data_IF_267090483199
#
_entry.id   IF_267090483199
#
_cell.length_a   1.000
_cell.length_b   1.000
_cell.length_c   1.000
_cell.angle_alpha   90.00
_cell.angle_beta   90.00
_cell.angle_gamma   90.00
#
_symmetry.space_group_name_H-M   'P 1'
#
loop_
_entity.id
_entity.type
_entity.pdbx_description
1 polymer ?
#
# COMPACT_ATOMS: atom_id res chain seq x y z
N UNK A 1 61.22 38.67 -77.88
CA UNK A 1 62.25 37.48 -78.08
C UNK A 1 62.44 36.73 -77.22
N UNK A 2 61.85 35.03 -77.53
CA UNK A 2 62.20 34.37 -76.10
C UNK A 2 62.06 34.35 -74.74
N UNK A 3 60.61 34.30 -74.28
CA UNK A 3 60.50 32.74 -73.55
C UNK A 3 62.09 32.24 -72.33
N UNK A 4 61.61 32.32 -71.16
CA UNK A 4 60.86 31.49 -70.04
C UNK A 4 61.74 30.42 -69.72
N UNK A 5 61.16 29.80 -68.30
CA UNK A 5 61.41 28.45 -67.71
C UNK A 5 62.84 28.50 -66.99
N UNK A 6 62.81 28.16 -66.05
CA UNK A 6 62.30 27.33 -64.97
C UNK A 6 62.65 27.11 -63.71
N UNK A 7 61.66 27.43 -62.40
CA UNK A 7 62.50 27.17 -61.40
C UNK A 7 61.04 25.88 -60.45
N UNK A 8 61.63 25.54 -59.93
CA UNK A 8 61.66 24.42 -59.02
C UNK A 8 60.41 23.79 -59.04
N UNK A 9 60.21 22.38 -59.36
CA UNK A 9 59.05 21.54 -59.00
C UNK A 9 59.28 21.32 -57.37
N UNK A 10 57.73 21.74 -56.69
CA UNK A 10 57.77 20.78 -55.74
C UNK A 10 56.03 21.28 -55.67
N UNK A 11 55.19 20.37 -55.58
CA UNK A 11 53.61 19.13 -55.49
C UNK A 11 52.48 20.13 -55.84
N UNK A 12 51.40 19.25 -56.56
CA UNK A 12 50.15 19.94 -56.62
C UNK A 12 49.06 20.32 -55.64
N UNK A 13 48.76 21.07 -55.79
CA UNK A 13 46.56 20.96 -55.03
C UNK A 13 45.93 20.58 -54.07
N UNK A 14 45.10 20.48 -53.37
CA UNK A 14 43.64 21.37 -53.61
C UNK A 14 43.06 21.69 -53.00
N UNK A 15 42.43 22.81 -52.51
CA UNK A 15 41.41 23.46 -51.72
C UNK A 15 40.34 22.06 -51.09
N UNK A 16 39.88 22.46 -50.30
CA UNK A 16 38.42 22.23 -49.20
C UNK A 16 38.17 21.55 -47.83
N UNK A 17 37.84 22.64 -47.11
CA UNK A 17 37.84 21.97 -45.96
C UNK A 17 36.43 21.44 -45.77
N UNK A 18 36.54 20.25 -45.15
CA UNK A 18 35.57 19.64 -44.11
C UNK A 18 35.82 18.93 -42.97
N UNK A 19 35.23 19.83 -41.82
CA UNK A 19 35.18 19.39 -40.65
C UNK A 19 34.23 18.29 -40.43
N UNK A 20 34.42 17.17 -40.47
CA UNK A 20 34.18 15.94 -40.29
C UNK A 20 33.81 15.59 -38.79
N UNK A 21 32.24 16.53 -37.96
CA UNK A 21 31.97 16.60 -36.54
C UNK A 21 30.61 15.27 -37.18
N UNK A 22 31.28 13.95 -36.68
CA UNK A 22 30.49 12.49 -36.66
C UNK A 22 29.25 12.74 -35.00
N UNK A 23 27.81 13.88 -35.21
CA UNK A 23 27.30 13.33 -34.50
C UNK A 23 26.56 11.88 -35.13
N UNK A 24 26.84 11.30 -34.16
CA UNK A 24 25.85 9.80 -33.78
C UNK A 24 24.58 10.69 -33.34
N UNK A 25 23.84 10.55 -34.32
CA UNK A 25 22.51 10.77 -33.77
C UNK A 25 21.88 9.23 -33.48
N UNK A 26 22.24 8.75 -32.46
CA UNK A 26 21.23 8.01 -31.18
C UNK A 26 20.10 8.13 -31.57
N UNK A 27 18.94 7.34 -32.73
CA UNK A 27 17.91 7.42 -32.67
C UNK A 27 17.48 7.00 -31.27
N UNK A 28 17.05 7.76 -30.02
CA UNK A 28 16.19 7.26 -29.25
C UNK A 28 14.70 7.12 -29.79
N UNK A 29 14.86 5.57 -29.71
CA UNK A 29 13.34 4.70 -30.10
C UNK A 29 12.73 5.41 -28.24
N UNK A 30 11.74 5.57 -29.01
CA UNK A 30 11.15 5.89 -26.90
C UNK A 30 10.61 4.29 -26.53
N UNK A 31 11.57 4.21 -25.51
CA UNK A 31 11.53 3.13 -24.81
C UNK A 31 10.10 2.99 -24.03
N UNK A 32 9.39 2.24 -24.19
CA UNK A 32 8.18 2.12 -23.95
C UNK A 32 7.79 2.10 -22.49
N UNK A 33 8.02 3.04 -21.86
CA UNK A 33 7.29 3.35 -20.78
C UNK A 33 6.08 2.27 -20.01
N UNK A 34 6.40 1.43 -19.23
CA UNK A 34 5.34 0.96 -18.15
C UNK A 34 4.70 2.15 -18.07
N UNK A 35 3.35 2.42 -18.60
CA UNK A 35 2.16 3.13 -18.42
C UNK A 35 1.99 3.28 -16.92
N UNK A 36 2.12 4.40 -16.87
CA UNK A 36 1.41 4.45 -15.41
C UNK A 36 0.11 4.21 -15.03
N UNK A 37 -0.24 4.16 -13.84
CA UNK A 37 -1.51 3.43 -13.48
C UNK A 37 -2.65 4.79 -14.05
N UNK A 38 -3.62 4.10 -14.80
CA UNK A 38 -4.95 5.35 -14.88
C UNK A 38 -5.25 5.78 -14.22
N UNK A 39 -4.96 7.28 -13.73
CA UNK A 39 -5.78 8.12 -12.54
C UNK A 39 -7.14 8.64 -12.71
N UNK A 40 -7.80 7.82 -13.81
CA UNK A 40 -9.15 7.90 -14.05
C UNK A 40 -10.00 6.41 -14.32
N UNK A 41 -10.86 5.75 -14.10
CA UNK A 41 -10.83 4.83 -15.12
C UNK A 41 -12.39 4.32 -15.46
N UNK A 42 -13.46 4.02 -16.26
CA UNK A 42 -14.36 3.67 -16.91
C UNK A 42 -14.84 2.38 -16.59
N UNK A 43 -16.21 2.25 -15.62
CA UNK A 43 -16.77 0.74 -14.97
C UNK A 43 -17.80 0.72 -16.64
N UNK A 44 -17.80 0.04 -17.32
CA UNK A 44 -18.58 -0.41 -18.68
C UNK A 44 -19.53 -0.80 -17.71
N UNK A 45 -19.34 -1.68 -16.73
CA UNK A 45 -20.88 -2.62 -16.40
C UNK A 45 -22.37 -1.49 -15.38
N UNK A 46 -21.83 -0.11 -14.95
CA UNK A 46 -22.30 0.85 -14.44
C UNK A 46 -22.34 2.02 -15.57
N UNK A 47 -20.86 2.13 -16.19
CA UNK A 47 -21.17 3.55 -17.27
C UNK A 47 -20.60 4.56 -16.61
N UNK A 48 -19.91 4.82 -15.33
CA UNK A 48 -19.28 5.38 -14.51
C UNK A 48 -17.83 5.54 -14.05
N UNK A 49 -17.12 6.32 -14.25
CA UNK A 49 -15.66 6.84 -13.87
C UNK A 49 -15.77 6.83 -12.73
N UNK A 50 -14.42 6.19 -11.83
CA UNK A 50 -13.57 6.84 -11.01
C UNK A 50 -12.01 7.28 -10.76
N UNK A 51 -11.80 8.47 -10.43
CA UNK A 51 -10.64 8.97 -10.58
C UNK A 51 -10.06 9.33 -9.22
N UNK A 52 -9.16 9.53 -9.04
CA UNK A 52 -8.02 10.20 -7.79
C UNK A 52 -9.08 11.24 -7.23
N UNK A 53 -8.92 10.77 -5.87
CA UNK A 53 -8.32 10.18 -4.87
C UNK A 53 -9.73 8.92 -4.53
N UNK A 54 -10.38 9.03 -4.89
CA UNK A 54 -11.73 7.63 -4.80
C UNK A 54 -10.89 6.26 -5.47
N UNK A 55 -10.28 6.85 -6.61
CA UNK A 55 -9.92 5.75 -7.33
C UNK A 55 -8.97 4.57 -6.20
N UNK A 56 -7.72 4.79 -5.81
CA UNK A 56 -6.68 4.69 -4.67
C UNK A 56 -7.59 4.25 -3.59
N UNK A 57 -8.33 4.80 -2.89
CA UNK A 57 -9.51 4.36 -1.62
C UNK A 57 -10.08 3.29 -2.37
N UNK A 58 -10.44 3.00 -3.65
CA UNK A 58 -11.62 2.43 -3.58
C UNK A 58 -10.94 1.21 -3.72
N UNK A 59 -9.62 0.98 -4.22
CA UNK A 59 -8.45 -0.63 -4.47
C UNK A 59 -8.23 -0.97 -2.99
N UNK A 60 -7.82 0.29 -2.18
CA UNK A 60 -7.07 -0.02 -1.03
C UNK A 60 -7.95 -1.14 0.01
N UNK A 61 -9.20 -0.36 0.06
CA UNK A 61 -10.28 -0.82 0.87
C UNK A 61 -11.15 -1.66 0.85
N UNK A 62 -11.31 -2.44 -0.57
CA UNK A 62 -11.62 -3.39 -0.75
C UNK A 62 -12.43 -3.79 -2.32
N UNK A 63 -12.44 -2.86 -2.83
CA UNK A 63 -12.88 -2.80 -3.91
C UNK A 63 -14.32 -2.89 -4.78
N UNK A 64 -14.66 -3.70 -5.87
CA UNK A 64 -16.15 -4.48 -5.94
C UNK A 64 -16.82 -4.74 -4.74
N UNK A 65 -15.67 -5.51 -4.08
CA UNK A 65 -16.33 -7.14 -3.09
C UNK A 65 -17.22 -6.15 -1.81
N UNK A 66 -16.59 -4.61 -2.11
CA UNK A 66 -16.84 -4.18 -0.50
C UNK A 66 -17.81 -2.76 -0.84
N UNK A 67 -17.30 -2.14 -1.48
CA UNK A 67 -18.10 -0.72 -2.24
C UNK A 67 -18.91 -0.85 -3.47
N UNK A 68 -19.17 -2.22 -4.31
CA UNK A 68 -19.25 -2.26 -5.17
C UNK A 68 -18.78 -1.11 -6.79
N UNK A 69 -19.45 -1.05 -7.84
CA UNK A 69 -19.34 -0.43 -8.77
C UNK A 69 -19.90 0.93 -8.36
N UNK A 70 -18.98 2.57 -9.21
CA UNK A 70 -19.65 3.32 -9.15
C UNK A 70 -20.86 3.70 -9.49
N UNK A 71 -21.78 4.00 -9.36
CA UNK A 71 -23.17 4.50 -9.86
C UNK A 71 -23.71 6.34 -10.09
N UNK A 72 -22.62 7.08 -10.17
CA UNK A 72 -22.39 8.29 -10.36
C UNK A 72 -21.19 9.03 -10.41
N UNK A 73 -20.68 9.71 -11.10
CA UNK A 73 -20.04 10.48 -11.55
C UNK A 73 -19.46 11.63 -10.30
N UNK A 74 -18.45 12.00 -9.98
CA UNK A 74 -17.97 13.02 -8.73
C UNK A 74 -18.91 13.98 -8.88
N UNK A 75 -19.78 14.29 -7.78
CA UNK A 75 -20.32 15.44 -7.56
C UNK A 75 -19.91 16.36 -6.32
N UNK A 76 -20.21 17.66 -6.34
CA UNK A 76 -20.43 18.60 -4.79
C UNK A 76 -21.60 18.29 -4.29
N UNK A 77 -21.38 17.86 -2.87
CA UNK A 77 -22.74 17.59 -1.92
C UNK A 77 -22.79 19.72 -1.67
N UNK A 78 -24.02 19.60 -1.46
CA UNK A 78 -24.64 21.11 -1.40
C UNK A 78 -24.68 21.65 0.06
N UNK A 79 -24.43 20.29 1.05
CA UNK A 79 -24.93 20.49 2.50
C UNK A 79 -23.15 20.76 3.08
N UNK A 80 -22.70 19.89 2.36
CA UNK A 80 -20.95 19.85 3.26
C UNK A 80 -20.01 20.38 1.92
N UNK A 81 -20.36 20.92 0.92
CA UNK A 81 -19.27 21.38 0.00
C UNK A 81 -17.99 20.69 -0.55
N UNK A 82 -18.42 19.50 0.13
CA UNK A 82 -17.05 18.16 -0.37
C UNK A 82 -17.49 17.27 -1.74
N UNK A 83 -16.00 17.18 -2.36
CA UNK A 83 -16.64 16.49 -3.53
C UNK A 83 -16.68 14.86 -3.42
N UNK A 84 -18.17 14.69 -3.51
CA UNK A 84 -18.49 13.23 -2.65
C UNK A 84 -19.01 12.38 -4.44
N UNK A 85 -18.75 11.04 -4.53
CA UNK A 85 -18.95 9.33 -5.53
C UNK A 85 -20.14 8.67 -4.80
N UNK A 86 -21.32 8.42 -5.49
CA UNK A 86 -22.10 6.94 -4.87
C UNK A 86 -21.48 5.64 -6.00
N UNK A 87 -21.37 4.86 -4.34
CA UNK A 87 -21.24 3.65 -5.04
C UNK A 87 -21.90 2.77 -4.54
N UNK A 88 -22.30 1.53 -5.44
CA UNK A 88 -23.98 0.16 -4.87
C UNK A 88 -23.86 0.75 -3.48
N UNK A 89 -23.33 0.38 -2.85
CA UNK A 89 -23.05 0.27 -1.59
C UNK A 89 -22.50 1.36 -0.27
N UNK A 90 -21.75 2.17 -0.84
CA UNK A 90 -21.53 3.46 -0.04
C UNK A 90 -21.04 4.58 -0.50
N UNK A 91 -20.59 5.53 0.24
CA UNK A 91 -20.83 7.12 -0.65
C UNK A 91 -19.42 7.58 -0.10
N UNK A 92 -18.25 8.00 -0.88
CA UNK A 92 -17.33 8.99 -0.70
C UNK A 92 -17.02 10.04 -0.32
N UNK A 93 -16.39 10.60 0.49
CA UNK A 93 -16.36 12.01 0.48
C UNK A 93 -14.68 12.43 0.50
N UNK A 94 -14.71 12.96 -0.02
CA UNK A 94 -12.87 13.79 -0.56
C UNK A 94 -13.06 14.81 0.54
N UNK A 95 -12.27 14.65 1.71
CA UNK A 95 -11.83 15.67 2.85
C UNK A 95 -10.17 16.52 2.11
N UNK A 96 -10.24 17.61 1.56
CA UNK A 96 -9.03 18.06 1.13
C UNK A 96 -8.12 18.61 2.45
N UNK A 97 -6.81 18.42 3.01
CA UNK A 97 -6.13 18.96 3.87
C UNK A 97 -5.43 18.31 5.09
N UNK A 98 -6.15 16.99 5.57
CA UNK A 98 -6.16 16.04 6.79
C UNK A 98 -4.90 14.81 6.44
N UNK A 99 -4.37 15.16 5.35
CA UNK A 99 -3.37 14.23 5.28
C UNK A 99 -3.53 12.83 4.14
N UNK A 100 -2.81 12.21 3.99
CA UNK A 100 -3.12 10.40 3.33
C UNK A 100 -4.00 9.66 4.03
N UNK A 101 -4.11 9.94 5.34
CA UNK A 101 -4.69 9.32 6.15
C UNK A 101 -6.47 9.35 6.58
N UNK A 102 -6.79 10.23 5.76
CA UNK A 102 -8.41 10.69 6.11
C UNK A 102 -9.13 11.23 4.78
N UNK A 103 -7.68 11.68 3.69
CA UNK A 103 -8.33 12.17 2.97
C UNK A 103 -9.43 11.59 1.83
N UNK A 104 -10.01 10.23 1.79
CA UNK A 104 -11.27 9.84 1.86
C UNK A 104 -11.70 9.15 3.09
N UNK A 105 -13.30 9.64 3.22
CA UNK A 105 -13.72 9.11 4.36
C UNK A 105 -15.17 8.47 3.68
N UNK A 106 -15.88 8.03 4.49
CA UNK A 106 -17.05 6.89 4.23
C UNK A 106 -18.03 7.60 4.60
N UNK A 107 -19.14 8.22 4.03
CA UNK A 107 -20.29 8.58 4.52
C UNK A 107 -20.90 7.50 5.69
N UNK A 108 -21.69 7.96 6.93
CA UNK A 108 -22.40 7.05 7.12
C UNK A 108 -23.82 6.74 7.03
N UNK A 109 -23.83 5.77 5.44
CA UNK A 109 -25.07 5.70 4.97
C UNK A 109 -25.96 4.69 5.69
N UNK A 110 -25.60 4.00 6.59
CA UNK A 110 -26.43 3.12 6.91
C UNK A 110 -26.82 4.17 7.92
N UNK A 111 -26.61 4.81 9.02
CA UNK A 111 -26.83 5.88 10.10
C UNK A 111 -28.10 6.92 9.77
N UNK A 112 -27.79 6.92 8.09
CA UNK A 112 -28.22 8.15 7.47
C UNK A 112 -29.70 7.42 7.35
N UNK A 113 -29.40 6.19 6.30
CA UNK A 113 -31.06 5.26 5.79
C UNK A 113 -31.69 4.76 6.72
N UNK A 114 -30.91 4.68 8.26
CA UNK A 114 -32.41 4.10 9.54
C UNK A 114 -32.36 4.99 9.99
N UNK A 115 -32.15 6.33 10.19
CA UNK A 115 -32.66 7.42 10.52
C UNK A 115 -34.07 7.20 10.89
N UNK A 116 -34.56 7.20 12.22
CA UNK A 116 -36.21 7.10 12.41
C UNK A 116 -36.66 5.77 12.60
N UNK A 117 -35.84 4.61 12.34
CA UNK A 117 -36.55 3.12 12.26
C UNK A 117 -35.91 2.75 14.41
N UNK A 118 -37.35 2.21 14.91
CA UNK A 118 -37.55 1.98 15.90
C UNK A 118 -37.76 0.50 16.52
N UNK A 119 -37.56 -0.03 15.35
CA UNK A 119 -37.26 -1.63 15.67
C UNK A 119 -36.44 -2.33 17.21
N UNK A 120 -36.92 -3.52 17.66
CA UNK A 120 -36.24 -3.95 18.68
C UNK A 120 -34.96 -3.68 18.55
N UNK A 121 -34.36 -4.56 16.78
CA UNK A 121 -33.14 -4.12 16.96
C UNK A 121 -32.25 -2.91 17.50
N UNK A 122 -32.90 -2.03 16.87
CA UNK A 122 -32.06 -1.04 16.77
C UNK A 122 -32.25 -0.20 17.65
N UNK A 123 -32.53 -0.57 18.70
CA UNK A 123 -32.56 -0.62 20.09
C UNK A 123 -31.21 -1.16 21.23
N UNK A 124 -30.46 0.17 21.70
CA UNK A 124 -29.33 -0.20 22.74
C UNK A 124 -29.57 -0.73 23.02
N UNK A 125 -28.84 -2.56 23.48
CA UNK A 125 -28.52 -2.90 24.52
C UNK A 125 -27.69 -2.43 25.84
N UNK A 126 -28.37 -3.16 27.09
CA UNK A 126 -27.70 -2.74 28.26
C UNK A 126 -26.79 -3.62 28.62
N UNK A 127 -25.41 -3.90 28.08
CA UNK A 127 -24.63 -5.44 28.79
C UNK A 127 -23.79 -4.48 29.42
N UNK A 128 -22.99 -5.67 30.00
CA UNK A 128 -21.75 -5.47 30.76
C UNK A 128 -20.71 -5.30 29.73
N UNK A 129 -19.39 -4.71 29.12
CA UNK A 129 -18.95 -5.11 28.02
C UNK A 129 -17.87 -6.16 28.32
N UNK A 130 -17.18 -6.49 29.74
CA UNK A 130 -16.58 -7.28 29.85
C UNK A 130 -16.74 -8.41 29.68
N UNK A 131 -18.30 -8.91 30.37
CA UNK A 131 -18.54 -10.15 30.73
C UNK A 131 -19.15 -10.87 28.83
N UNK A 132 -19.47 -9.98 28.18
CA UNK A 132 -20.08 -9.76 26.72
C UNK A 132 -19.46 -9.93 25.30
N UNK A 133 -17.63 -9.95 25.64
CA UNK A 133 -16.64 -10.06 24.77
C UNK A 133 -15.82 -11.29 24.62
N UNK A 134 -16.11 -12.08 24.46
CA UNK A 134 -16.21 -13.42 23.49
C UNK A 134 -15.02 -13.88 22.69
N UNK A 135 -14.59 -14.80 22.01
CA UNK A 135 -13.77 -15.04 20.88
C UNK A 135 -15.10 -14.82 19.89
N UNK A 136 -16.34 -15.17 19.24
CA UNK A 136 -16.81 -15.02 18.72
C UNK A 136 -18.08 -13.81 18.95
N UNK A 137 -18.24 -13.28 20.22
CA UNK A 137 -19.14 -11.88 20.35
C UNK A 137 -18.21 -10.68 20.64
N UNK A 138 -18.58 -9.95 20.52
CA UNK A 138 -17.62 -8.31 21.00
C UNK A 138 -19.32 -7.21 20.91
N UNK A 139 -19.13 -6.92 22.01
CA UNK A 139 -20.01 -5.64 22.48
C UNK A 139 -19.40 -4.18 22.34
N UNK A 140 -19.93 -2.90 22.09
CA UNK A 140 -19.66 -1.76 21.76
C UNK A 140 -20.46 -0.48 22.50
N UNK A 141 -19.91 -0.29 23.57
CA UNK A 141 -20.37 0.35 24.46
C UNK A 141 -20.94 2.04 23.56
N UNK A 142 -20.13 2.24 22.72
CA UNK A 142 -20.57 3.56 22.38
C UNK A 142 -21.68 3.67 21.31
N UNK A 143 -21.96 2.25 20.80
CA UNK A 143 -23.80 2.57 20.56
C UNK A 143 -24.71 1.36 21.25
N UNK A 144 -23.92 0.74 22.02
CA UNK A 144 -25.04 -0.63 22.60
C UNK A 144 -24.97 -1.39 21.98
N UNK A 145 -24.50 -2.47 21.13
CA UNK A 145 -25.04 -3.09 19.57
C UNK A 145 -23.15 -4.48 20.06
N UNK A 146 -23.96 -5.32 19.38
CA UNK A 146 -23.05 -6.41 19.50
C UNK A 146 -23.00 -6.73 18.07
N UNK A 147 -21.61 -7.44 18.27
CA UNK A 147 -21.29 -8.02 16.86
C UNK A 147 -20.84 -9.96 17.03
N UNK A 148 -21.45 -10.66 16.10
CA UNK A 148 -21.13 -11.89 16.26
C UNK A 148 -20.98 -12.60 15.53
N UNK A 149 -20.43 -13.79 15.16
CA UNK A 149 -19.62 -15.07 14.45
C UNK A 149 -19.61 -14.53 13.22
N UNK A 150 -20.30 -14.71 11.76
CA UNK A 150 -19.88 -14.47 11.03
C UNK A 150 -19.55 -12.93 10.54
N UNK A 151 -20.53 -11.81 10.92
CA UNK A 151 -20.59 -10.61 10.78
C UNK A 151 -19.07 -10.16 11.76
N UNK A 152 -19.06 -10.45 12.58
CA UNK A 152 -18.02 -9.97 13.39
C UNK A 152 -16.46 -10.23 12.77
N UNK A 153 -16.63 -11.86 11.80
CA UNK A 153 -15.09 -11.85 11.80
C UNK A 153 -15.21 -11.16 9.97
N UNK A 154 -15.93 -11.36 9.70
CA UNK A 154 -16.40 -9.98 8.43
C UNK A 154 -15.97 -8.58 8.46
N UNK A 155 -16.09 -7.83 9.64
CA UNK A 155 -15.72 -6.89 9.94
C UNK A 155 -14.10 -6.94 10.41
N UNK A 156 -13.81 -7.50 11.01
CA UNK A 156 -12.46 -7.88 11.38
C UNK A 156 -11.61 -7.86 10.62
N UNK A 157 -12.09 -8.56 9.09
CA UNK A 157 -11.29 -8.84 8.17
C UNK A 157 -10.99 -7.95 6.58
N UNK A 158 -12.10 -6.83 6.83
CA UNK A 158 -12.43 -6.17 5.61
C UNK A 158 -12.26 -4.40 6.14
N UNK A 159 -11.77 -4.77 7.03
CA UNK A 159 -11.45 -2.75 7.58
C UNK A 159 -11.87 -2.07 8.62
N UNK A 160 -13.02 -3.10 9.29
CA UNK A 160 -13.40 -3.16 10.68
C UNK A 160 -14.45 -1.30 10.82
N UNK A 161 -13.68 -0.86 11.91
CA UNK A 161 -14.41 0.41 12.47
C UNK A 161 -13.74 1.15 10.96
N UNK A 162 -12.84 1.84 10.42
CA UNK A 162 -12.50 2.42 9.53
C UNK A 162 -13.50 2.76 8.25
N UNK A 163 -13.90 1.60 7.56
CA UNK A 163 -14.98 0.87 6.56
C UNK A 163 -16.22 0.83 7.07
N UNK A 164 -16.26 0.06 7.82
CA UNK A 164 -17.84 -0.05 8.32
C UNK A 164 -18.59 0.73 9.70
N UNK A 165 -17.68 1.51 10.40
CA UNK A 165 -17.81 2.01 11.74
C UNK A 165 -18.58 1.01 12.40
N UNK A 166 -18.90 1.50 13.89
CA UNK A 166 -19.91 0.79 14.85
C UNK A 166 -21.01 0.09 14.31
N UNK A 167 -21.85 -1.05 14.70
CA UNK A 167 -22.63 -1.55 14.92
C UNK A 167 -23.60 -0.26 15.33
N UNK A 168 -25.06 -0.72 14.63
CA UNK A 168 -25.99 0.50 14.84
C UNK A 168 -27.03 -0.59 15.12
N UNK A 169 -27.07 -1.56 15.07
CA UNK A 169 -28.78 -2.73 15.39
C UNK A 169 -27.80 -4.06 15.82
N UNK A 170 -28.91 -4.91 16.33
CA UNK A 170 -28.65 -6.86 16.62
C UNK A 170 -29.08 -6.96 14.73
N UNK A 171 -28.60 -8.57 14.59
CA UNK A 171 -28.79 -9.12 13.82
C UNK A 171 -30.04 -9.42 13.74
N UNK A 172 -30.88 -9.19 13.01
CA UNK A 172 -32.33 -9.42 12.35
C UNK A 172 -32.73 -10.14 10.86
N UNK A 173 -33.57 -10.56 11.11
CA UNK A 173 -34.02 -10.60 9.25
C UNK A 173 -35.04 -9.76 8.41
N UNK A 174 -34.54 -9.38 7.59
CA UNK A 174 -35.33 -8.51 7.07
C UNK A 174 -35.06 -9.02 5.52
N UNK A 175 -36.49 -8.67 4.87
CA UNK A 175 -37.45 -9.04 3.73
C UNK A 175 -37.33 -8.22 2.44
N UNK A 176 -36.45 -8.81 0.83
CA UNK A 176 -35.80 -7.24 0.18
C UNK A 176 -37.52 -7.49 -0.34
N UNK A 177 -37.56 -6.75 -1.58
CA UNK A 177 -38.44 -7.00 -2.93
C UNK A 177 -39.16 -7.95 -3.51
N UNK A 178 -38.26 -8.73 -3.69
CA UNK A 178 -38.56 -10.21 -3.77
C UNK A 178 -39.19 -10.77 -3.23
N UNK A 179 -38.76 -10.69 -2.00
CA UNK A 179 -39.89 -11.65 -0.88
C UNK A 179 -38.68 -12.73 -0.36
N UNK A 180 -37.16 -12.30 -0.44
CA UNK A 180 -36.62 -12.98 -0.10
C UNK A 180 -35.84 -12.57 1.77
N UNK A 181 -36.20 -13.50 2.65
CA UNK A 181 -35.56 -13.17 3.72
C UNK A 181 -33.69 -13.27 3.81
N UNK A 182 -33.14 -12.10 4.50
CA UNK A 182 -31.93 -12.53 4.34
C UNK A 182 -31.42 -11.82 6.44
N UNK A 183 -30.84 -12.56 7.01
CA UNK A 183 -30.35 -12.12 8.41
C UNK A 183 -29.21 -10.93 7.95
N UNK A 184 -29.58 -9.74 8.16
CA UNK A 184 -28.72 -8.60 8.17
C UNK A 184 -28.37 -8.02 9.97
N UNK A 185 -27.30 -7.27 9.53
CA UNK A 185 -27.55 -6.07 10.34
C UNK A 185 -26.60 -4.79 10.03
N UNK A 186 -27.11 -3.71 10.70
CA UNK A 186 -26.87 -1.86 9.94
C UNK A 186 -25.82 -1.90 11.28
N UNK A 187 -24.47 -1.17 10.39
CA UNK A 187 -23.36 -0.73 10.66
C UNK A 187 -23.52 1.22 10.45
N UNK A 188 -22.62 1.82 10.85
CA UNK A 188 -23.33 3.24 10.95
C UNK A 188 -22.73 3.33 9.28
N UNK A 189 -22.06 3.03 8.42
CA UNK A 189 -21.56 2.88 7.16
C UNK A 189 -21.55 1.68 6.24
N UNK A 190 -23.31 0.99 6.52
CA UNK A 190 -23.03 -0.56 6.21
C UNK A 190 -23.95 -0.86 6.46
N UNK A 191 -24.34 -2.07 5.67
CA UNK A 191 -25.36 -3.13 6.01
C UNK A 191 -25.12 -4.15 5.58
N UNK A 192 -24.38 -5.35 6.09
CA UNK A 192 -24.16 -6.57 6.40
C UNK A 192 -25.76 -7.56 5.50
N UNK A 193 -25.36 -8.55 4.94
CA UNK A 193 -25.96 -9.47 4.51
C UNK A 193 -25.52 -10.58 4.40
N UNK A 194 -26.22 -11.90 5.33
CA UNK A 194 -25.92 -13.03 5.48
C UNK A 194 -26.63 -14.43 4.15
N UNK A 195 -25.68 -14.71 3.22
CA UNK A 195 -26.40 -15.72 2.31
C UNK A 195 -25.67 -16.90 2.86
N UNK A 196 -26.96 -17.41 3.03
CA UNK A 196 -26.70 -19.34 3.50
C UNK A 196 -26.32 -19.87 2.13
N UNK A 197 -27.27 -20.11 0.96
CA UNK A 197 -26.28 -20.92 0.34
C UNK A 197 -25.05 -20.31 -0.18
N UNK A 198 -24.58 -19.54 0.13
CA UNK A 198 -23.01 -19.18 0.14
C UNK A 198 -21.82 -19.80 1.09
N UNK A 199 -22.25 -20.02 2.23
CA UNK A 199 -21.87 -20.58 3.35
C UNK A 199 -20.74 -21.07 3.25
N UNK A 200 -19.64 -20.81 3.74
CA UNK A 200 -18.03 -21.40 3.63
C UNK A 200 -17.11 -20.87 2.56
N UNK A 201 -18.08 -19.78 1.70
CA UNK A 201 -17.12 -19.32 0.50
C UNK A 201 -17.15 -18.14 1.09
N UNK A 202 -15.86 -17.02 0.28
CA UNK A 202 -15.70 -15.42 1.10
C UNK A 202 -17.04 -14.39 0.24
N UNK A 203 -18.09 -15.23 -0.52
CA UNK A 203 -19.57 -14.43 -0.16
C UNK A 203 -20.72 -14.58 0.39
N UNK A 204 -20.30 -15.20 1.53
CA UNK A 204 -21.48 -15.85 2.28
C UNK A 204 -21.77 -14.59 3.43
N UNK A 205 -20.60 -13.35 3.36
CA UNK A 205 -21.34 -12.06 3.73
C UNK A 205 -21.19 -11.16 2.40
N UNK A 206 -22.19 -10.37 2.58
CA UNK A 206 -22.30 -9.34 1.39
C UNK A 206 -22.90 -8.02 1.82
N UNK A 207 -22.53 -6.61 1.10
CA UNK A 207 -23.24 -5.68 2.16
C UNK A 207 -24.03 -5.08 0.89
N UNK A 208 -25.51 -4.60 1.77
CA UNK A 208 -26.68 -3.77 0.75
C UNK A 208 -26.07 -2.88 -0.09
N UNK A 209 -26.85 -2.47 -1.10
CA UNK A 209 -26.91 -1.58 -1.68
C UNK A 209 -27.07 -0.14 -1.50
N UNK A 210 -26.65 0.05 -0.34
CA UNK A 210 -27.12 1.43 0.84
C UNK A 210 -26.55 2.45 -0.16
N UNK A 211 -25.23 2.68 -0.64
CA UNK A 211 -24.83 3.81 -1.58
C UNK A 211 -25.80 4.25 -2.75
N UNK A 212 -26.43 3.29 -3.63
CA UNK A 212 -27.30 3.33 -4.68
C UNK A 212 -28.89 3.57 -4.09
N UNK A 213 -29.02 3.22 -3.11
CA UNK A 213 -30.44 4.03 -2.16
C UNK A 213 -30.11 4.78 -1.59
N UNK A 214 -28.84 5.85 -1.18
CA UNK A 214 -28.91 6.71 -0.95
C UNK A 214 -28.60 7.92 -2.03
N UNK A 215 -27.87 7.35 -3.06
CA UNK A 215 -28.19 7.91 -4.28
C UNK A 215 -29.44 9.15 -5.02
N UNK A 216 -30.32 7.64 -4.95
CA UNK A 216 -31.43 7.61 -5.43
C UNK A 216 -32.45 8.80 -4.58
N UNK A 217 -31.96 8.34 -3.22
CA UNK A 217 -33.27 9.15 -2.18
C UNK A 217 -32.58 11.22 -2.38
N UNK A 218 -31.33 10.77 -2.36
CA UNK A 218 -30.92 12.35 -3.21
C UNK A 218 -31.21 12.71 -4.20
N UNK A 219 -31.69 12.34 -5.10
CA UNK A 219 -31.40 12.71 -6.56
C UNK A 219 -30.40 12.63 -7.35
N UNK A 220 -29.56 11.89 -7.28
CA UNK A 220 -28.46 12.38 -8.08
C UNK A 220 -28.26 11.59 -9.50
N UNK A 221 -27.66 12.26 -10.13
CA UNK A 221 -27.93 11.75 -11.44
C UNK A 221 -27.06 9.81 -11.50
N UNK A 222 -27.37 8.69 -11.77
CA UNK A 222 -26.73 7.44 -12.23
C UNK A 222 -27.17 7.03 -13.60
N UNK A 223 -27.72 7.68 -14.40
CA UNK A 223 -27.26 7.51 -15.38
C UNK A 223 -26.14 7.42 -16.29
N UNK A 224 -25.70 5.79 -17.30
CA UNK A 224 -24.47 5.96 -17.47
C UNK A 224 -24.04 6.62 -18.33
N UNK A 225 -22.81 7.62 -17.87
CA UNK A 225 -21.93 8.66 -18.65
C UNK A 225 -21.49 7.70 -19.81
N UNK A 226 -20.99 8.37 -21.04
CA UNK A 226 -19.89 8.19 -21.88
C UNK A 226 -18.48 8.02 -21.88
N UNK A 227 -17.90 6.86 -22.20
CA UNK A 227 -16.28 6.41 -21.65
C UNK A 227 -15.94 8.09 -22.56
N UNK A 228 -15.01 8.51 -21.45
CA UNK A 228 -14.20 9.62 -21.54
C UNK A 228 -13.28 9.46 -22.61
N UNK A 229 -12.18 9.98 -23.52
CA UNK A 229 -11.76 10.11 -24.46
C UNK A 229 -10.34 9.47 -23.73
N UNK A 230 -9.47 8.60 -24.12
CA UNK A 230 -8.37 8.08 -23.51
C UNK A 230 -8.19 7.15 -22.23
N UNK A 231 -9.56 7.24 -21.79
CA UNK A 231 -9.64 6.69 -19.92
C UNK A 231 -9.69 5.09 -20.79
N UNK A 232 -8.95 4.56 -19.78
CA UNK A 232 -8.79 2.92 -19.50
C UNK A 232 -10.71 2.58 -18.91
N UNK A 233 -10.95 1.22 -19.86
CA UNK A 233 -12.23 0.55 -19.46
C UNK A 233 -11.45 -0.44 -17.91
N UNK A 234 -12.50 -0.18 -16.53
CA UNK A 234 -11.95 -1.33 -15.83
C UNK A 234 -11.70 -2.69 -16.65
N UNK A 235 -10.76 -3.18 -15.60
CA UNK A 235 -10.57 -4.53 -15.78
C UNK A 235 -9.58 -5.19 -14.68
N UNK A 236 -9.53 -6.24 -13.73
CA UNK A 236 -8.61 -6.57 -12.77
C UNK A 236 -7.58 -6.47 -13.41
N UNK A 237 -6.93 -6.85 -14.52
CA UNK A 237 -5.83 -6.77 -15.20
C UNK A 237 -4.87 -5.55 -14.50
N UNK A 238 -6.08 -4.44 -15.46
CA UNK A 238 -5.79 -2.78 -15.31
C UNK A 238 -4.45 -2.60 -13.60
N UNK A 239 -4.87 -3.46 -12.69
CA UNK A 239 -4.64 -2.96 -11.29
C UNK A 239 -3.70 -4.84 -10.77
N UNK A 240 -3.92 -5.54 -11.33
CA UNK A 240 -2.57 -7.17 -11.32
C UNK A 240 -1.70 -6.35 -11.98
N UNK A 241 -0.89 -5.69 -10.53
CA UNK A 241 0.54 -5.57 -11.00
C UNK A 241 1.54 -6.44 -10.10
N UNK A 242 2.02 -7.36 -11.32
CA UNK A 242 3.19 -8.44 -10.77
C UNK A 242 4.59 -7.73 -11.18
N UNK A 243 5.28 -7.26 -10.60
CA UNK A 243 6.63 -7.24 -10.81
C UNK A 243 8.01 -8.22 -10.02
N UNK A 244 8.66 -8.52 -10.93
CA UNK A 244 10.03 -8.94 -9.79
C UNK A 244 11.24 -7.77 -9.54
N UNK A 245 11.16 -7.61 -8.36
CA UNK A 245 12.50 -6.95 -7.88
C UNK A 245 12.81 -7.07 -6.69
N UNK A 246 14.59 -7.52 -6.52
CA UNK A 246 14.85 -7.51 -5.15
C UNK A 246 14.51 -6.94 -4.27
N UNK A 247 13.91 -7.52 -2.90
CA UNK A 247 14.22 -6.84 -1.78
C UNK A 247 15.16 -7.56 -0.89
N UNK A 248 16.12 -6.55 -0.52
CA UNK A 248 17.49 -7.14 -0.12
C UNK A 248 17.46 -6.93 1.57
N UNK A 249 17.41 -7.78 2.27
CA UNK A 249 16.91 -8.00 3.79
C UNK A 249 18.41 -7.79 4.56
N UNK A 250 19.21 -6.66 4.77
CA UNK A 250 20.39 -6.75 6.08
C UNK A 250 19.48 -6.76 7.61
N UNK A 251 20.74 -7.00 8.17
CA UNK A 251 20.83 -6.58 9.40
C UNK A 251 21.79 -5.89 9.94
N UNK A 252 22.42 -6.53 10.80
CA UNK A 252 23.75 -5.98 11.77
C UNK A 252 24.89 -5.16 10.18
N UNK A 253 25.11 -4.29 10.44
CA UNK A 253 26.72 -3.47 10.05
C UNK A 253 27.94 -3.71 10.83
N UNK A 254 28.80 -4.55 10.84
CA UNK A 254 29.96 -4.52 11.27
C UNK A 254 31.21 -5.64 11.21
N UNK A 255 31.62 -6.30 12.52
CA UNK A 255 32.61 -7.29 12.37
C UNK A 255 32.21 -7.93 13.29
N UNK A 256 32.99 -9.42 13.61
CA UNK A 256 33.22 -10.06 12.45
C UNK A 256 31.93 -10.67 11.39
N UNK A 257 32.18 -10.87 10.37
CA UNK A 257 30.92 -11.35 9.57
C UNK A 257 30.11 -12.37 9.55
N UNK A 258 28.88 -13.06 9.93
CA UNK A 258 27.93 -13.65 10.08
C UNK A 258 27.06 -13.29 9.08
N UNK A 259 26.23 -14.72 9.36
CA UNK A 259 24.42 -14.46 8.88
C UNK A 259 23.85 -14.01 8.68
N UNK A 260 23.89 -12.77 10.20
CA UNK A 260 23.04 -11.48 10.11
C UNK A 260 23.70 -10.35 10.48
N UNK A 261 25.24 -10.41 9.92
CA UNK A 261 26.15 -9.54 9.65
C UNK A 261 27.18 -9.02 8.93
N UNK A 262 26.93 -8.21 8.32
CA UNK A 262 28.06 -7.75 6.93
C UNK A 262 29.07 -6.94 7.62
N UNK A 263 30.30 -6.95 7.10
CA UNK A 263 31.48 -5.46 7.30
C UNK A 263 30.84 -4.26 6.75
N UNK A 264 31.55 -3.35 6.80
CA UNK A 264 30.79 -1.93 6.30
C UNK A 264 31.45 -2.46 4.97
N UNK A 265 33.26 -2.15 5.06
CA UNK A 265 33.36 -2.74 3.42
C UNK A 265 33.07 -3.57 2.45
N UNK A 266 32.42 -4.42 2.96
CA UNK A 266 31.46 -5.69 1.95
C UNK A 266 30.39 -5.16 1.44
N UNK A 267 29.85 -4.07 2.49
CA UNK A 267 28.35 -3.71 2.10
C UNK A 267 28.97 -2.74 0.93
N UNK A 268 29.97 -1.98 1.27
CA UNK A 268 30.14 -0.85 0.21
C UNK A 268 30.39 -1.69 -1.02
N UNK A 269 30.58 -2.77 -1.18
CA UNK A 269 31.53 -3.85 -2.63
C UNK A 269 29.91 -3.88 -2.88
N UNK A 270 29.25 -4.37 -2.26
CA UNK A 270 28.19 -4.55 -2.90
C UNK A 270 27.14 -3.62 -3.43
N UNK A 271 26.94 -2.10 -3.05
CA UNK A 271 26.55 -1.03 -3.08
C UNK A 271 27.21 -0.52 -4.81
N UNK A 272 28.26 -0.57 -4.68
CA UNK A 272 29.05 0.05 -5.93
C UNK A 272 29.07 -1.32 -7.21
N UNK A 273 28.64 -2.91 -6.81
CA UNK A 273 28.55 -3.68 -7.95
C UNK A 273 27.05 -3.19 -8.61
N UNK A 274 25.87 -3.09 -7.91
CA UNK A 274 24.04 -3.03 -7.80
C UNK A 274 24.65 -1.25 -8.32
N UNK A 275 25.13 -0.53 -8.37
CA UNK A 275 25.53 1.14 -9.30
C UNK A 275 26.13 0.33 -10.65
N UNK A 276 27.11 -0.25 -10.29
CA UNK A 276 27.76 -0.87 -11.95
C UNK A 276 27.27 -1.72 -12.59
N UNK A 277 25.81 -1.93 -12.29
CA UNK A 277 25.17 -2.89 -13.43
C UNK A 277 23.70 -2.67 -13.05
N UNK A 278 23.76 -1.07 -13.16
CA UNK A 278 22.63 -0.24 -13.65
C UNK A 278 21.46 -0.49 -12.68
N UNK A 279 21.52 -0.65 -11.27
CA UNK A 279 20.54 -0.55 -10.26
C UNK A 279 20.06 0.77 -9.60
N UNK A 280 18.92 0.82 -9.06
CA UNK A 280 18.45 1.99 -8.87
C UNK A 280 17.80 2.08 -7.34
N UNK A 281 18.17 2.37 -6.21
CA UNK A 281 17.49 2.08 -5.11
C UNK A 281 16.47 2.76 -4.81
N UNK A 282 15.47 2.25 -4.43
CA UNK A 282 14.03 2.57 -4.18
C UNK A 282 13.76 2.33 -3.16
N UNK A 283 12.22 3.02 -2.18
CA UNK A 283 11.25 3.09 -0.50
C UNK A 283 11.09 2.05 -1.05
N UNK A 284 10.65 1.46 0.22
CA UNK A 284 9.07 0.73 0.48
C UNK A 284 7.77 0.86 0.15
N UNK A 285 7.96 2.56 0.21
CA UNK A 285 6.75 3.41 -0.17
C UNK A 285 6.75 3.48 -1.77
N UNK A 286 7.95 3.67 -2.26
CA UNK A 286 7.92 3.55 -3.68
C UNK A 286 7.64 2.37 -5.06
N UNK A 287 8.24 1.54 -4.08
CA UNK A 287 7.76 -0.03 -4.20
C UNK A 287 6.38 -0.18 -4.17
N UNK A 288 5.77 0.10 -3.13
CA UNK A 288 4.08 -0.58 -2.75
C UNK A 288 3.30 0.60 -3.68
N UNK A 289 3.68 1.57 -3.94
CA UNK A 289 2.98 2.79 -4.31
C UNK A 289 2.68 2.71 -5.64
N UNK A 290 3.58 1.62 -6.89
CA UNK A 290 3.97 1.26 -7.74
C UNK A 290 3.33 -0.40 -8.20
N UNK A 291 3.17 -1.06 -6.57
CA UNK A 291 2.01 -1.32 -7.15
C UNK A 291 0.65 -1.81 -6.99
N UNK A 292 0.43 -0.94 -5.99
CA UNK A 292 -0.82 -0.47 -4.79
C UNK A 292 -1.67 0.27 -6.21
N UNK A 293 -0.75 1.61 -6.52
CA UNK A 293 -1.19 2.62 -7.13
C UNK A 293 -0.71 2.88 -8.42
N UNK A 294 0.49 1.98 -8.82
CA UNK A 294 0.61 2.12 -10.12
C UNK A 294 1.52 3.69 -10.25
N UNK A 295 2.81 3.35 -11.08
CA UNK A 295 3.58 4.40 -11.64
C UNK A 295 4.91 3.77 -11.78
N UNK A 296 5.39 4.08 -12.33
CA UNK A 296 7.10 4.12 -13.39
C UNK A 296 7.94 4.01 -12.55
N UNK A 297 8.60 2.55 -12.02
CA UNK A 297 9.65 2.19 -11.59
C UNK A 297 10.72 2.66 -12.32
N UNK A 298 12.47 2.63 -11.90
CA UNK A 298 13.25 2.67 -12.95
C UNK A 298 13.86 1.16 -13.50
N UNK A 299 14.31 1.26 -14.48
CA UNK A 299 14.33 -0.47 -15.24
C UNK A 299 15.18 -1.07 -14.56
N UNK A 300 15.85 -1.46 -13.27
CA UNK A 300 16.38 -2.13 -12.77
C UNK A 300 16.30 -1.56 -11.03
N UNK A 301 14.83 -1.74 -10.65
CA UNK A 301 14.47 -1.29 -9.20
C UNK A 301 15.20 -2.43 -8.17
N UNK A 302 15.74 -1.98 -6.98
CA UNK A 302 16.13 -2.75 -5.92
C UNK A 302 15.61 -1.73 -4.28
N UNK A 303 15.19 -2.77 -3.90
CA UNK A 303 15.14 -2.12 -2.30
C UNK A 303 16.17 -2.86 -1.56
N UNK A 304 16.80 -1.91 -0.60
CA UNK A 304 17.69 -2.01 0.58
C UNK A 304 16.93 -2.17 1.37
N UNK A 305 16.46 -3.25 2.51
CA UNK A 305 15.92 -2.73 3.72
C UNK A 305 17.05 -3.19 4.94
N UNK A 306 17.13 -2.74 5.95
CA UNK A 306 17.23 -3.23 7.29
C UNK A 306 16.54 -3.63 8.61
N UNK A 307 16.79 -4.40 9.24
CA UNK A 307 15.85 -4.52 10.04
C UNK A 307 16.54 -4.62 11.71
N UNK A 308 16.23 -4.55 12.92
CA UNK A 308 16.46 -3.97 14.17
C UNK A 308 16.76 -2.75 14.76
N UNK A 309 18.07 -1.88 13.72
CA UNK A 309 17.78 -0.46 14.26
C UNK A 309 19.43 -0.74 15.09
N UNK A 310 20.21 -1.42 14.28
CA UNK A 310 21.51 -1.87 14.89
C UNK A 310 22.66 -0.96 14.70
N UNK A 311 23.66 -0.60 15.53
CA UNK A 311 24.60 1.16 15.65
C UNK A 311 24.99 1.10 14.42
N UNK A 312 25.48 0.01 13.38
CA UNK A 312 26.35 -0.01 12.37
C UNK A 312 25.49 -0.06 11.17
N UNK A 313 24.09 0.21 11.70
CA UNK A 313 23.28 1.07 10.45
C UNK A 313 23.49 2.57 10.16
N UNK A 314 23.74 3.19 11.05
CA UNK A 314 24.45 5.13 10.81
C UNK A 314 25.34 4.65 9.28
N UNK A 315 26.53 4.06 9.61
CA UNK A 315 27.58 4.29 8.79
C UNK A 315 26.98 3.10 7.31
N UNK A 316 26.15 2.47 7.32
CA UNK A 316 25.39 1.73 5.98
C UNK A 316 24.68 3.22 5.77
N UNK A 317 23.36 3.80 6.32
CA UNK A 317 23.15 4.79 5.50
C UNK A 317 24.73 5.88 5.13
N UNK A 318 26.15 6.00 5.33
CA UNK A 318 26.17 7.27 4.84
C UNK A 318 26.80 6.80 3.96
N UNK A 319 27.51 5.42 3.91
CA UNK A 319 28.16 4.74 2.10
C UNK A 319 26.96 4.28 1.21
N UNK A 320 25.73 4.72 1.70
CA UNK A 320 24.29 4.29 0.98
C UNK A 320 24.64 6.09 0.19
N UNK A 321 24.57 7.25 1.44
CA UNK A 321 24.45 8.68 1.42
C UNK A 321 25.52 9.06 0.08
N UNK A 322 26.53 8.71 -0.08
CA UNK A 322 27.47 8.79 -0.91
C UNK A 322 27.41 8.40 -1.98
N UNK A 323 26.23 7.58 -2.65
CA UNK A 323 26.47 6.81 -3.77
C UNK A 323 24.98 7.41 -4.23
N UNK A 324 24.04 8.60 -3.56
CA UNK A 324 23.04 8.54 -3.87
C UNK A 324 21.63 7.64 -3.84
N UNK A 325 21.49 6.67 -3.02
CA UNK A 325 21.56 5.64 -2.51
C UNK A 325 19.99 5.82 -1.37
N UNK A 326 19.11 5.09 -1.62
CA UNK A 326 18.40 5.14 -0.35
C UNK A 326 17.88 3.51 0.06
N UNK A 327 17.60 3.65 1.20
CA UNK A 327 16.75 2.58 1.81
C UNK A 327 16.18 2.59 2.99
N UNK A 328 15.34 1.42 3.21
CA UNK A 328 14.47 0.75 4.39
C UNK A 328 15.01 0.89 5.74
N UNK A 329 14.52 1.11 6.48
CA UNK A 329 15.10 1.25 7.94
C UNK A 329 13.64 0.48 8.47
N UNK A 330 13.78 -1.00 9.46
CA UNK A 330 12.60 -1.29 9.67
C UNK A 330 13.90 -1.15 11.49
N UNK A 331 12.99 -0.10 12.41
CA UNK A 331 12.88 -0.07 13.29
C UNK A 331 12.76 -1.06 14.44
N UNK A 332 13.19 -1.18 15.94
CA UNK A 332 12.22 -1.56 17.10
C UNK A 332 12.86 -0.50 17.92
N UNK A 333 11.54 0.22 17.99
CA UNK A 333 11.99 1.54 18.87
C UNK A 333 12.34 1.58 20.31
N UNK A 334 11.55 0.36 20.91
CA UNK A 334 12.27 0.21 22.77
C UNK A 334 13.31 -0.52 22.73
N UNK A 335 13.86 -0.99 21.93
CA UNK A 335 15.67 -1.48 21.92
C UNK A 335 16.50 -1.40 20.92
N UNK A 336 16.14 -0.33 19.96
CA UNK A 336 17.32 0.49 18.54
C UNK A 336 18.44 0.76 19.36
N UNK A 337 19.42 0.35 18.69
CA UNK A 337 20.84 0.66 18.67
C UNK A 337 21.08 2.37 17.96
N UNK A 338 20.54 2.45 17.26
CA UNK A 338 20.34 4.22 16.69
C UNK A 338 19.41 4.93 17.61
N UNK A 339 20.26 6.20 17.98
CA UNK A 339 19.27 7.05 18.68
C UNK A 339 18.12 7.60 18.05
N UNK A 340 16.83 8.49 18.91
CA UNK A 340 16.01 8.98 18.00
C UNK A 340 16.22 9.98 17.17
N UNK A 341 17.93 10.64 17.15
CA UNK A 341 18.24 12.20 16.66
C UNK A 341 19.10 11.52 14.87
N UNK A 342 19.56 9.94 15.52
CA UNK A 342 19.93 9.28 14.08
C UNK A 342 18.66 8.84 13.54
N UNK A 343 17.83 8.45 13.76
CA UNK A 343 16.17 7.90 13.49
C UNK A 343 15.82 8.90 12.39
N UNK A 344 15.67 10.20 12.89
CA UNK A 344 14.81 11.51 12.44
C UNK A 344 16.08 11.78 11.01
N UNK A 345 17.52 11.91 11.67
CA UNK A 345 18.33 12.35 10.34
C UNK A 345 18.25 11.37 9.43
N UNK A 346 17.97 9.55 9.64
CA UNK A 346 18.14 9.22 8.28
C UNK A 346 16.81 9.10 7.14
N UNK A 347 15.25 9.66 8.04
CA UNK A 347 14.04 10.01 7.33
C UNK A 347 14.10 11.44 7.22
N UNK A 348 14.75 12.44 7.19
CA UNK A 348 15.39 13.61 6.69
C UNK A 348 16.55 13.85 5.63
N UNK A 349 17.18 12.68 5.33
CA UNK A 349 18.31 12.25 4.65
C UNK A 349 17.46 11.48 3.29
N UNK A 350 16.73 11.81 3.52
CA UNK A 350 15.69 9.90 2.20
C UNK A 350 15.69 9.15 2.19
N UNK A 351 15.97 8.03 3.58
CA UNK A 351 15.83 6.83 3.85
C UNK A 351 14.23 6.52 4.30
N UNK A 352 13.94 6.17 4.09
CA UNK A 352 12.85 5.21 4.68
C UNK A 352 12.13 4.60 6.26
N UNK A 353 12.15 5.02 6.74
CA UNK A 353 11.52 4.64 8.05
C UNK A 353 9.89 3.37 7.94
N UNK A 354 10.13 1.99 8.45
CA UNK A 354 9.43 1.57 8.70
C UNK A 354 9.38 1.10 10.35
N UNK A 355 8.41 -0.22 10.64
CA UNK A 355 8.32 -0.34 11.71
C UNK A 355 8.50 -2.07 12.10
N UNK A 356 9.18 -2.20 13.07
CA UNK A 356 9.61 -3.85 13.51
C UNK A 356 9.54 -4.55 14.67
N UNK A 357 7.75 -3.92 15.01
CA UNK A 357 7.04 -4.20 16.41
C UNK A 357 8.08 -2.79 17.58
N UNK A 358 6.80 -3.27 18.64
CA UNK A 358 8.11 -2.52 19.97
C UNK A 358 9.24 -3.28 20.77
N UNK A 359 9.52 -4.02 20.98
CA UNK A 359 10.03 -5.19 21.41
C UNK A 359 10.75 -6.25 20.79
N UNK A 360 10.44 -6.41 19.37
CA UNK A 360 10.95 -7.30 18.94
C UNK A 360 10.59 -8.92 19.35
N UNK A 361 9.18 -9.31 19.79
CA UNK A 361 8.83 -10.94 20.12
C UNK A 361 8.25 -11.20 18.77
N UNK A 362 8.35 -12.36 19.30
CA UNK A 362 7.48 -13.32 18.03
C UNK A 362 5.88 -13.19 18.26
N UNK A 363 5.17 -12.44 17.75
CA UNK A 363 4.35 -12.13 17.43
C UNK A 363 3.05 -12.80 17.34
N UNK A 364 3.48 -13.83 16.70
CA UNK A 364 2.54 -15.28 16.83
C UNK A 364 2.43 -15.78 18.32
N UNK A 365 2.99 -15.59 19.74
CA UNK A 365 3.04 -16.39 20.69
C UNK A 365 2.63 -15.06 21.74
N UNK A 366 2.49 -14.08 21.59
CA UNK A 366 1.69 -13.22 22.28
C UNK A 366 0.49 -12.99 22.65
N UNK A 367 -0.19 -12.56 23.51
CA UNK A 367 -1.43 -12.01 24.02
C UNK A 367 -1.91 -11.54 23.09
N UNK A 368 -3.04 -11.25 22.74
CA UNK A 368 -3.79 -10.09 21.96
C UNK A 368 -3.13 -8.36 22.57
N UNK A 369 -3.62 -8.42 23.41
CA UNK A 369 -3.12 -6.98 24.06
C UNK A 369 -1.93 -6.80 23.87
N UNK A 370 -1.15 -7.70 24.04
CA UNK A 370 0.32 -6.99 24.04
C UNK A 370 0.69 -7.30 22.27
N UNK A 371 0.15 -8.08 21.19
CA UNK A 371 0.18 -8.09 20.20
C UNK A 371 -0.20 -6.71 19.52
N UNK A 372 -1.21 -6.13 19.82
CA UNK A 372 -1.63 -4.69 19.55
C UNK A 372 -0.56 -3.46 20.27
N UNK A 373 -0.23 -3.53 21.28
CA UNK A 373 0.58 -2.97 21.92
C UNK A 373 1.69 -2.91 20.93
N UNK A 374 2.67 -3.93 20.64
CA UNK A 374 3.86 -4.08 19.84
C UNK A 374 3.46 -3.57 18.61
N UNK A 375 2.43 -3.81 17.97
CA UNK A 375 2.20 -2.98 16.45
C UNK A 375 1.72 -1.75 16.46
N UNK A 376 1.00 -1.28 17.77
CA UNK A 376 0.49 0.20 17.64
C UNK A 376 1.20 1.05 18.16
N UNK A 377 1.79 0.84 19.32
CA UNK A 377 2.95 1.73 19.87
C UNK A 377 4.10 2.09 19.45
N UNK A 378 4.56 0.72 18.91
CA UNK A 378 5.87 0.76 17.57
C UNK A 378 5.73 1.86 16.86
N UNK A 379 4.83 2.08 15.80
CA UNK A 379 3.87 2.75 14.83
C UNK A 379 3.98 4.35 15.34
N UNK A 380 3.49 4.40 16.77
CA UNK A 380 3.16 5.90 17.22
C UNK A 380 4.57 6.61 17.84
N UNK A 381 5.15 5.69 17.94
CA UNK A 381 6.41 6.05 18.67
C UNK A 381 7.67 6.78 17.56
N UNK A 382 7.82 5.77 16.18
CA UNK A 382 8.70 6.21 15.14
C UNK A 382 7.82 7.37 14.53
N UNK A 383 6.57 7.50 14.39
CA UNK A 383 5.73 8.60 13.82
C UNK A 383 6.17 10.12 14.84
N UNK A 384 6.28 9.95 16.18
CA UNK A 384 6.68 11.02 17.15
C UNK A 384 8.53 11.63 16.95
N UNK A 385 8.90 10.65 16.49
CA UNK A 385 10.59 10.57 16.48
C UNK A 385 10.45 11.43 14.76
N UNK A 386 10.16 10.82 13.99
CA UNK A 386 10.34 11.04 12.56
C UNK A 386 9.12 12.38 12.04
N UNK A 387 8.30 12.72 12.77
CA UNK A 387 7.29 13.58 12.36
C UNK A 387 6.54 13.54 11.04
N UNK A 388 6.86 11.70 10.26
CA UNK A 388 6.18 11.56 9.35
C UNK A 388 5.60 10.65 9.44
N UNK A 389 4.56 10.07 8.94
CA UNK A 389 4.13 8.29 9.07
C UNK A 389 4.46 7.22 8.78
N UNK A 390 4.15 6.32 9.58
CA UNK A 390 5.23 4.93 9.31
C UNK A 390 4.14 4.08 8.33
N UNK A 391 4.50 3.48 7.40
CA UNK A 391 3.39 3.22 6.19
C UNK A 391 3.78 1.16 6.24
N UNK A 392 4.80 1.14 6.46
CA UNK A 392 5.43 -0.62 6.51
C UNK A 392 5.43 -0.98 7.69
N UNK A 393 5.45 -2.02 7.97
CA UNK A 393 6.02 -3.40 8.99
C UNK A 393 6.34 -4.44 8.25
N UNK A 394 7.93 -5.27 9.01
CA UNK A 394 8.48 -6.16 9.03
C UNK A 394 8.06 -7.15 9.77
N UNK A 395 7.85 -8.09 10.03
CA UNK A 395 7.64 -9.17 10.95
C UNK A 395 9.18 -9.27 11.70
N UNK A 396 8.82 -9.59 13.04
CA UNK A 396 10.26 -9.93 13.67
C UNK A 396 10.37 -11.43 13.40
N UNK A 397 11.37 -11.98 12.88
CA UNK A 397 11.79 -13.29 12.56
C UNK A 397 10.99 -13.78 11.61
N UNK A 398 10.30 -12.58 10.32
CA UNK A 398 9.55 -13.29 9.32
C UNK A 398 7.69 -13.70 9.74
N UNK A 399 7.69 -14.13 10.74
CA UNK A 399 6.82 -14.89 11.66
C UNK A 399 5.64 -13.99 11.81
N UNK A 400 4.52 -14.73 11.07
CA UNK A 400 3.05 -14.24 10.97
C UNK A 400 2.45 -15.32 11.17
N UNK A 401 1.12 -14.83 11.13
CA UNK A 401 -0.25 -15.34 10.79
C UNK A 401 -1.65 -14.73 10.35
N UNK A 402 -2.65 -14.97 10.76
CA UNK A 402 -4.30 -14.37 10.15
C UNK A 402 -4.31 -13.09 11.65
N UNK A 403 -3.87 -13.53 12.63
CA UNK A 403 -4.00 -12.92 13.64
C UNK A 403 -2.94 -11.42 13.70
N UNK A 404 -2.01 -11.86 13.35
CA UNK A 404 -0.87 -10.81 13.33
C UNK A 404 -1.25 -10.25 12.31
N UNK A 405 -1.32 -10.40 10.66
CA UNK A 405 -1.85 -9.98 10.00
C UNK A 405 -3.05 -8.58 10.67
N UNK A 406 -4.21 -8.87 11.18
CA UNK A 406 -4.98 -8.53 11.03
C UNK A 406 -4.92 -7.06 12.13
N UNK A 407 -3.74 -7.10 12.91
CA UNK A 407 -3.62 -6.11 13.95
C UNK A 407 -2.73 -5.37 13.37
N UNK A 408 -1.96 -5.27 12.59
CA UNK A 408 -0.90 -4.70 11.24
C UNK A 408 -1.87 -3.31 10.50
N UNK A 409 -3.04 -5.01 10.56
CA UNK A 409 -4.25 -3.64 9.27
C UNK A 409 -5.13 -2.72 9.87
N UNK A 410 -5.10 -3.06 11.10
CA UNK A 410 -5.89 -2.28 11.95
C UNK A 410 -5.16 -1.47 12.58
N UNK A 411 -3.67 -1.32 12.98
CA UNK A 411 -3.04 -0.18 13.22
C UNK A 411 -2.47 0.68 12.27
N UNK A 412 -3.57 0.39 10.98
CA UNK A 412 -3.55 1.79 9.84
C UNK A 412 -2.16 1.52 8.96
N UNK A 413 -1.18 0.57 9.28
CA UNK A 413 -0.15 0.45 8.23
C UNK A 413 -0.30 0.13 6.63
N UNK A 414 0.07 0.12 5.71
CA UNK A 414 -0.05 0.01 4.24
C UNK A 414 0.41 -1.23 3.73
N UNK A 415 1.14 -1.82 4.23
CA UNK A 415 1.29 -3.32 3.81
C UNK A 415 2.65 -4.02 4.72
N UNK A 416 2.89 -5.23 4.48
CA UNK A 416 4.02 -5.57 5.52
C UNK A 416 5.07 -6.61 4.70
N UNK A 417 5.64 -6.73 5.48
CA UNK A 417 6.97 -7.62 4.53
C UNK A 417 7.54 -9.09 5.86
N UNK A 418 7.46 -10.14 5.03
CA UNK A 418 8.09 -11.64 5.52
C UNK A 418 9.41 -11.36 5.19
N UNK A 419 10.02 -12.54 5.66
CA UNK A 419 11.78 -12.81 5.81
C UNK A 419 11.86 -13.51 4.37
N UNK A 420 11.40 -14.58 3.42
CA UNK A 420 11.83 -15.25 2.39
C UNK A 420 10.46 -15.66 1.17
N UNK A 421 10.80 -15.27 0.32
CA UNK A 421 9.44 -15.97 -0.55
C UNK A 421 9.62 -15.74 -2.25
N UNK A 422 10.65 -15.30 -2.07
CA UNK A 422 11.93 -14.50 -3.70
C UNK A 422 11.07 -13.46 -3.68
N UNK A 423 11.45 -12.59 -5.36
CA UNK A 423 11.19 -11.03 -5.79
C UNK A 423 10.23 -10.91 -6.28
N UNK A 424 9.35 -11.68 -6.27
CA UNK A 424 7.71 -11.13 -7.16
C UNK A 424 7.17 -10.54 -6.35
N UNK A 425 6.96 -9.19 -6.37
CA UNK A 425 5.72 -7.90 -5.48
C UNK A 425 4.74 -8.35 -6.49
N UNK A 426 3.15 -8.36 -5.53
CA UNK A 426 2.13 -8.82 -5.86
C UNK A 426 1.22 -8.01 -4.83
N UNK A 427 0.29 -7.79 -5.37
CA UNK A 427 -1.02 -6.76 -4.49
C UNK A 427 -1.28 -8.17 -3.74
N UNK A 428 -1.30 -9.31 -4.32
CA UNK A 428 -2.05 -10.31 -3.39
C UNK A 428 -1.12 -10.54 -2.12
N UNK A 429 0.13 -10.33 -2.34
CA UNK A 429 1.16 -10.50 -1.21
C UNK A 429 1.37 -8.90 -0.57
N UNK A 430 0.85 -8.29 -0.49
CA UNK A 430 0.54 -6.77 0.06
C UNK A 430 1.01 -6.97 1.57
N UNK A 431 0.79 -7.84 2.53
CA UNK A 431 0.56 -7.87 3.90
C UNK A 431 1.89 -9.08 4.42
N UNK A 432 2.31 -9.77 3.46
CA UNK A 432 3.70 -10.38 3.52
C UNK A 432 4.93 -10.63 2.04
N UNK A 433 5.20 -8.96 2.29
CA UNK A 433 6.12 -9.20 0.90
C UNK A 433 7.32 -9.98 0.98
N UNK A 434 7.81 -10.95 0.15
CA UNK A 434 8.70 -11.77 0.54
C UNK A 434 9.97 -10.99 0.07
N UNK A 435 11.42 -11.15 1.18
CA UNK A 435 12.57 -10.65 0.53
C UNK A 435 13.33 -11.59 0.47
N UNK A 436 14.88 -10.92 0.62
CA UNK A 436 16.20 -12.07 -0.10
C UNK A 436 17.36 -11.40 1.23
N UNK A 437 17.62 -12.23 2.06
CA UNK A 437 18.27 -12.33 2.87
C UNK A 437 19.56 -11.88 2.35
N UNK A 438 20.25 -11.19 3.09
CA UNK A 438 21.60 -11.16 2.63
C UNK A 438 23.08 -11.35 3.74
N UNK A 439 23.22 -12.31 3.64
CA UNK A 439 24.42 -12.99 4.53
C UNK A 439 25.82 -12.25 4.44
N UNK A 440 26.61 -12.12 5.73
CA UNK A 440 27.91 -11.46 5.40
C UNK A 440 28.91 -12.59 5.09
N UNK A 441 28.44 -13.79 4.93
CA UNK A 441 29.51 -14.36 4.82
C UNK A 441 29.52 -15.24 3.03
N UNK A 442 28.36 -14.25 2.38
CA UNK A 442 28.71 -14.74 0.77
C UNK A 442 29.56 -13.79 0.16
N UNK A 443 30.29 -14.35 -0.75
CA UNK A 443 30.81 -13.68 -1.83
C UNK A 443 30.12 -12.60 -2.87
N UNK A 444 30.43 -11.41 -3.40
CA UNK A 444 30.18 -10.64 -4.20
C UNK A 444 29.66 -10.88 -5.67
N UNK A 445 30.02 -12.57 -5.95
CA UNK A 445 29.64 -13.38 -7.42
C UNK A 445 28.02 -13.33 -6.84
N UNK A 446 28.36 -14.31 -5.32
CA UNK A 446 26.99 -14.80 -4.75
C UNK A 446 25.93 -13.99 -4.96
N UNK A 447 26.64 -12.57 -4.05
CA UNK A 447 25.31 -11.51 -3.91
C UNK A 447 24.86 -11.41 -5.45
N UNK A 448 25.49 -10.82 -6.64
CA UNK A 448 25.59 -10.75 -7.68
C UNK A 448 24.30 -11.41 -8.44
N UNK A 449 24.53 -13.08 -8.13
CA UNK A 449 23.70 -14.08 -8.51
C UNK A 449 22.23 -14.21 -7.83
N UNK A 450 22.10 -13.73 -6.85
CA UNK A 450 21.12 -13.77 -5.61
C UNK A 450 20.48 -12.18 -6.16
N UNK A 451 20.73 -11.31 -6.70
CA UNK A 451 19.99 -10.18 -7.42
C UNK A 451 19.07 -10.35 -8.60
N UNK A 452 19.83 -11.25 -9.47
CA UNK A 452 20.05 -11.23 -11.01
C UNK A 452 18.71 -12.50 -11.20
N UNK A 453 19.20 -13.25 -10.46
CA UNK A 453 18.06 -14.63 -10.34
C UNK A 453 17.11 -15.09 -9.69
N UNK A 454 16.66 -13.87 -8.99
CA UNK A 454 15.14 -14.07 -8.50
C UNK A 454 14.33 -12.97 -9.12
#
# INVERSE_FOLDING_TARGET
MRESRSLGQWFFRLVSTVLLVLAASLSLSPRASASAAPSIVYFPQTGHHVSEPFLSFWLQHGGIRIFGYPVSEPVVDAASGLTVQYFERARFEHHPGCGPSCGVLLTRVGAVLTQGRTEPAFAPLVLDPSANSAPDRRYFPETGHTLAYGFKRFWEQHGGLAVFGFPISEEFTEVDATGQAFTVQYFERARFEWHPELAGTPYEVQLGLLGASLALREGIATDPVGRQEGVAEYSPELFKRGFRMPILMYHQVGEPAGRYRIPLWKFEQQLDWLLAHGYTTITMSQMFDALLRGGPLPERPVAITFDDGSPGQWQAAMALNARGMVATFFVVPGRSGLSDEQIRALAEQGHEIGSHSLHHPNLRLVPDGQLWAEVSLSKARLEEITGRPIRYFAYPGGEYDARVIAAVQAAGYDGALAAWGGTRCSPERRWAEPRVEVSGLISLEQFGWYVEQF
#
